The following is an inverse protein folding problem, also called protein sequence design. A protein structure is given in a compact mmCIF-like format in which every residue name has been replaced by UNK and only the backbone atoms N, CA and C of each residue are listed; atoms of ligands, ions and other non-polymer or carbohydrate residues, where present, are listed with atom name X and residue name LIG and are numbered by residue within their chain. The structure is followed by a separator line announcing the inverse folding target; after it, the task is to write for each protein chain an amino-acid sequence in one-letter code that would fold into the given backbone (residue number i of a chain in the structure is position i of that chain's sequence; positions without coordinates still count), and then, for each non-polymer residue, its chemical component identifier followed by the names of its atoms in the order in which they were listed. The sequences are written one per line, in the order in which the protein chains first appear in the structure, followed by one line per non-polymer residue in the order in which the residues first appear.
data_IF_509592498738
#
_entry.id   IF_509592498738
#
_cell.length_a   1.000
_cell.length_b   1.000
_cell.length_c   1.000
_cell.angle_alpha   90.00
_cell.angle_beta   90.00
_cell.angle_gamma   90.00
#
_symmetry.space_group_name_H-M   'P 1'
#
loop_
_entity.id
_entity.type
_entity.pdbx_description
1 polymer ?
#
# COMPACT_ATOMS: atom_id res chain seq x y z
N UNK A 1 -15.14 -0.07 -28.39
CA UNK A 1 -14.16 0.68 -27.37
C UNK A 1 -14.37 0.27 -25.88
N UNK A 2 -14.12 -0.71 -25.31
CA UNK A 2 -14.49 -0.55 -23.60
C UNK A 2 -14.29 0.96 -22.80
N UNK A 3 -14.80 1.26 -21.97
CA UNK A 3 -14.27 2.47 -21.23
C UNK A 3 -13.48 1.42 -20.02
N UNK A 4 -12.29 2.84 -19.48
CA UNK A 4 -11.41 1.69 -18.60
C UNK A 4 -11.78 1.02 -17.36
N UNK A 5 -13.24 1.97 -16.54
CA UNK A 5 -14.17 0.90 -15.94
C UNK A 5 -14.91 -0.56 -16.08
N UNK A 6 -15.07 -0.58 -17.33
CA UNK A 6 -15.73 -2.16 -18.26
C UNK A 6 -14.53 -3.02 -17.95
N UNK A 7 -13.86 -2.50 -18.64
CA UNK A 7 -12.66 -3.32 -18.88
C UNK A 7 -11.70 -4.05 -17.32
N UNK A 8 -11.70 -2.57 -16.62
CA UNK A 8 -11.37 -3.46 -14.75
C UNK A 8 -12.43 -4.39 -14.74
N UNK A 9 -13.28 -3.81 -14.57
CA UNK A 9 -14.57 -4.86 -14.19
C UNK A 9 -14.51 -6.08 -14.77
N UNK A 10 -14.50 -6.18 -15.72
CA UNK A 10 -14.20 -7.57 -16.67
C UNK A 10 -13.23 -8.30 -16.05
N UNK A 11 -12.06 -7.67 -16.10
CA UNK A 11 -10.98 -8.06 -15.92
C UNK A 11 -10.65 -9.27 -14.18
N UNK A 12 -11.11 -7.89 -13.54
CA UNK A 12 -11.42 -8.51 -12.08
C UNK A 12 -12.11 -9.68 -11.67
N UNK A 13 -13.59 -9.02 -12.50
CA UNK A 13 -14.32 -10.57 -12.12
C UNK A 13 -13.69 -11.41 -12.46
N UNK A 14 -12.79 -11.78 -13.60
CA UNK A 14 -12.04 -12.90 -13.65
C UNK A 14 -11.65 -13.26 -13.22
N UNK A 15 -10.32 -12.59 -12.37
CA UNK A 15 -8.94 -13.22 -11.78
C UNK A 15 -10.06 -13.88 -10.24
N UNK A 16 -9.17 -14.84 -10.37
CA UNK A 16 -9.61 -15.30 -8.62
C UNK A 16 -8.48 -14.97 -7.55
N UNK A 17 -9.17 -15.50 -6.20
CA UNK A 17 -8.38 -15.17 -5.30
C UNK A 17 -7.09 -16.08 -5.33
N UNK A 18 -6.05 -15.84 -4.57
CA UNK A 18 -5.13 -16.45 -4.25
C UNK A 18 -5.08 -17.48 -3.28
N UNK A 19 -4.14 -18.83 -3.63
CA UNK A 19 -4.45 -20.06 -2.90
C UNK A 19 -3.05 -20.64 -1.90
N UNK A 20 -2.08 -19.96 -2.16
CA UNK A 20 -0.74 -19.89 -2.00
C UNK A 20 -0.52 -19.46 -0.62
N UNK A 21 -0.43 -19.90 0.34
CA UNK A 21 0.13 -19.38 1.41
C UNK A 21 1.53 -19.76 2.18
N UNK A 22 2.27 -18.83 2.80
CA UNK A 22 3.55 -18.99 3.45
C UNK A 22 3.11 -18.36 4.95
N UNK A 23 4.70 -19.33 5.73
CA UNK A 23 4.13 -18.75 7.34
C UNK A 23 5.45 -18.05 7.50
N UNK A 24 5.70 -16.71 7.67
CA UNK A 24 7.17 -16.15 7.70
C UNK A 24 6.92 -15.33 9.12
N UNK A 25 8.12 -15.59 9.12
CA UNK A 25 8.75 -14.55 11.01
C UNK A 25 8.49 -12.60 10.73
N UNK A 26 7.90 -12.44 11.53
CA UNK A 26 7.11 -10.93 11.80
C UNK A 26 8.39 -10.14 10.88
N UNK A 27 9.20 -10.12 11.28
CA UNK A 27 10.33 -9.43 11.04
C UNK A 27 10.74 -9.38 9.15
N UNK A 28 10.21 -10.24 8.59
CA UNK A 28 10.21 -10.62 7.11
C UNK A 28 9.17 -10.40 6.23
N UNK A 29 8.01 -9.99 6.99
CA UNK A 29 6.49 -9.80 6.06
C UNK A 29 6.30 -8.20 5.90
N UNK A 30 7.49 -7.36 5.87
CA UNK A 30 7.48 -6.02 5.17
C UNK A 30 6.64 -6.31 3.21
N UNK A 31 5.44 -5.38 3.18
CA UNK A 31 4.55 -5.22 1.75
C UNK A 31 4.49 -6.77 1.77
N UNK A 32 4.10 -7.41 2.41
CA UNK A 32 3.35 -8.73 2.44
C UNK A 32 2.11 -8.63 2.64
N UNK A 33 0.94 -10.01 1.81
CA UNK A 33 -0.65 -9.61 1.92
C UNK A 33 -0.94 -10.87 2.88
N UNK A 34 -1.20 -10.36 4.02
CA UNK A 34 -1.87 -11.34 5.28
C UNK A 34 -3.30 -12.03 4.66
N UNK A 35 -3.25 -12.99 4.93
CA UNK A 35 -3.59 -14.56 4.70
C UNK A 35 -4.92 -14.82 5.37
N UNK A 36 -4.70 -14.43 6.53
CA UNK A 36 -5.88 -14.74 7.46
C UNK A 36 -6.45 -13.85 8.82
N UNK A 37 -7.28 -13.90 9.40
CA UNK A 37 -7.72 -12.80 9.74
C UNK A 37 -6.75 -13.02 11.35
N UNK A 38 -6.21 -11.15 11.63
CA UNK A 38 -5.58 -11.67 13.03
C UNK A 38 -6.09 -11.21 14.13
N UNK A 39 -6.42 -12.12 14.84
CA UNK A 39 -7.59 -11.40 16.04
C UNK A 39 -5.88 -11.51 17.75
N UNK A 40 -6.27 -10.38 18.35
CA UNK A 40 -5.65 -10.07 19.89
C UNK A 40 -5.16 -11.15 20.44
N UNK A 41 -4.36 -12.14 21.32
CA UNK A 41 -4.32 -12.45 21.81
C UNK A 41 -4.32 -12.52 23.59
N UNK A 42 -3.50 -11.33 23.31
CA UNK A 42 -4.04 -10.85 24.97
C UNK A 42 -4.71 -9.08 25.13
N UNK A 43 -4.72 -8.97 25.89
CA UNK A 43 -5.24 -7.21 26.34
C UNK A 43 -3.92 -6.77 26.14
N UNK A 44 -4.03 -4.81 25.49
CA UNK A 44 -3.27 -3.86 25.28
C UNK A 44 -3.93 -3.00 26.15
N UNK A 45 -3.22 -2.84 27.38
CA UNK A 45 -2.15 -3.18 27.82
C UNK A 45 -2.84 -3.65 28.26
N UNK A 46 -2.04 -5.44 28.42
CA UNK A 46 -1.96 -6.84 29.40
C UNK A 46 -2.10 -6.42 31.32
N UNK A 47 -2.73 -5.17 32.07
CA UNK A 47 -2.69 -4.93 33.04
C UNK A 47 -2.39 -3.39 33.54
N UNK A 48 -3.80 -3.21 34.79
CA UNK A 48 -3.56 -1.64 34.66
C UNK A 48 -2.68 -0.86 35.06
N UNK A 49 -2.21 0.74 34.01
CA UNK A 49 -0.92 1.15 34.62
C UNK A 49 -0.57 2.31 34.63
N UNK A 50 -0.20 3.02 35.67
CA UNK A 50 0.24 4.35 35.46
C UNK A 50 0.05 5.19 34.03
N UNK A 51 0.04 5.86 34.17
CA UNK A 51 0.00 7.15 32.67
C UNK A 51 0.87 7.84 32.89
N UNK A 52 1.40 8.30 34.42
CA UNK A 52 2.50 9.10 34.52
C UNK A 52 3.07 8.78 36.05
N UNK A 53 4.42 9.52 36.35
CA UNK A 53 4.91 9.29 37.16
C UNK A 53 4.39 10.19 38.26
N UNK A 54 3.91 9.84 39.39
CA UNK A 54 3.13 10.20 40.66
C UNK A 54 3.14 8.77 41.84
N UNK A 55 1.96 9.09 42.55
CA UNK A 55 1.83 8.44 43.54
C UNK A 55 0.58 7.66 43.15
N UNK A 56 0.53 5.90 42.85
CA UNK A 56 -0.61 5.62 43.64
C UNK A 56 -1.17 5.29 44.68
N UNK A 57 -2.62 5.89 45.14
CA UNK A 57 -3.60 5.39 46.17
C UNK A 57 -4.61 5.37 46.47
N UNK A 58 -5.08 5.29 47.40
CA UNK A 58 -6.86 4.89 47.30
C UNK A 58 -7.74 6.40 47.02
N UNK A 59 -8.88 6.44 46.18
CA UNK A 59 -9.30 7.90 46.12
C UNK A 59 -10.07 8.32 47.62
N UNK A 60 -10.80 7.52 48.10
CA UNK A 60 -11.45 7.48 49.30
C UNK A 60 -11.08 8.11 50.15
N UNK A 61 -9.63 7.95 50.58
CA UNK A 61 -8.51 8.09 51.27
C UNK A 61 -8.35 9.56 51.71
N UNK A 62 -8.36 10.30 49.88
CA UNK A 62 -8.08 11.64 50.05
C UNK A 62 -8.56 12.72 51.15
N UNK A 63 -9.88 12.88 51.19
CA UNK A 63 -11.10 13.40 51.77
C UNK A 63 -10.74 12.76 53.45
N UNK A 64 -9.62 11.93 53.45
CA UNK A 64 -10.13 11.27 55.22
C UNK A 64 -8.67 11.65 55.80
N UNK A 65 -7.39 11.51 54.90
CA UNK A 65 -5.91 12.06 55.67
C UNK A 65 -5.06 13.41 54.53
N UNK A 66 -4.63 13.59 55.46
CA UNK A 66 -3.69 15.45 54.95
C UNK A 66 -2.42 15.06 54.69
N UNK A 67 -2.18 13.68 54.44
CA UNK A 67 -0.65 13.47 54.47
C UNK A 67 -0.86 11.50 54.36
N UNK A 68 -0.12 11.49 53.61
CA UNK A 68 0.10 9.72 52.85
C UNK A 68 1.62 9.25 53.33
N UNK A 69 1.45 7.98 54.10
CA UNK A 69 2.87 7.26 53.76
C UNK A 69 2.96 6.85 52.69
N UNK A 70 4.42 6.85 52.43
CA UNK A 70 4.84 6.26 51.29
C UNK A 70 6.05 5.28 51.73
N UNK A 71 4.95 3.37 51.33
CA UNK A 71 5.55 2.19 51.61
C UNK A 71 6.20 1.55 50.71
N UNK A 72 6.40 2.03 49.35
CA UNK A 72 7.56 1.61 48.06
C UNK A 72 7.58 2.11 46.98
N UNK A 73 7.79 1.25 45.86
CA UNK A 73 7.63 1.96 44.56
C UNK A 73 7.36 0.57 43.96
N UNK A 74 6.79 1.40 42.47
CA UNK A 74 6.44 0.42 41.29
C UNK A 74 6.49 0.86 40.58
N UNK A 75 7.85 0.25 39.61
CA UNK A 75 8.65 0.89 38.18
C UNK A 75 7.97 -0.05 37.37
N UNK A 76 8.68 0.12 35.90
CA UNK A 76 7.38 -0.85 34.56
C UNK A 76 8.83 -2.02 34.93
N UNK A 77 8.24 -3.41 34.98
CA UNK A 77 8.90 -4.34 34.97
C UNK A 77 9.81 -5.01 36.17
N UNK A 78 9.37 -3.91 37.40
CA UNK A 78 9.39 -4.54 38.80
C UNK A 78 8.11 -3.72 39.97
N UNK A 79 7.24 -4.38 39.45
CA UNK A 79 5.91 -4.20 40.02
C UNK A 79 5.89 -4.25 41.94
N UNK A 80 5.10 -3.35 42.63
CA UNK A 80 5.25 -3.02 44.14
C UNK A 80 4.05 -4.20 43.81
N UNK A 81 4.66 -5.52 45.36
CA UNK A 81 3.69 -7.03 45.42
C UNK A 81 3.56 -6.47 46.79
N UNK A 82 2.73 -5.42 47.50
CA UNK A 82 2.14 -5.60 48.55
C UNK A 82 0.49 -4.73 47.95
N UNK A 83 -0.25 -4.29 48.85
CA UNK A 83 -1.34 -3.95 49.54
C UNK A 83 -1.40 -2.88 50.08
N UNK A 84 -1.78 -1.77 49.47
CA UNK A 84 -2.04 -0.40 49.85
C UNK A 84 -2.94 -0.45 50.64
N UNK A 85 -2.86 0.12 52.60
CA UNK A 85 -3.82 0.57 52.77
C UNK A 85 -4.13 1.48 53.67
N UNK A 86 -5.04 2.23 53.97
CA UNK A 86 -5.77 3.18 54.27
C UNK A 86 -4.66 4.18 54.98
N UNK A 87 -4.43 5.57 54.18
CA UNK A 87 -3.71 6.86 54.24
C UNK A 87 -2.67 6.41 54.03
N UNK A 88 -2.05 5.17 52.80
CA UNK A 88 -0.94 5.07 51.95
C UNK A 88 -0.82 5.14 50.84
N UNK A 89 0.30 5.21 50.28
CA UNK A 89 1.00 5.51 48.55
C UNK A 89 2.19 4.92 48.30
N UNK A 90 2.07 4.64 47.00
CA UNK A 90 3.32 3.84 46.28
C UNK A 90 3.60 5.13 45.59
N UNK A 91 4.91 4.94 45.77
CA UNK A 91 5.61 5.53 44.44
C UNK A 91 5.58 5.13 43.40
N UNK A 92 4.72 5.44 42.27
CA UNK A 92 4.75 5.04 40.37
C UNK A 92 5.67 5.77 39.64
N UNK A 93 5.73 4.52 38.83
CA UNK A 93 6.47 5.26 37.26
C UNK A 93 5.44 5.37 36.09
N UNK A 94 5.55 6.25 35.39
CA UNK A 94 4.57 6.00 34.08
C UNK A 94 4.76 4.41 33.50
N UNK A 95 3.66 3.29 33.24
CA UNK A 95 3.88 2.44 32.30
C UNK A 95 4.24 1.23 33.72
N UNK A 96 4.43 1.40 34.62
CA UNK A 96 4.58 0.77 36.01
C UNK A 96 2.81 -0.15 36.61
N UNK A 97 2.70 -1.26 36.91
CA UNK A 97 1.48 -2.08 37.27
C UNK A 97 1.32 -0.94 38.40
N UNK A 98 -0.44 -0.74 38.58
CA UNK A 98 -1.19 -0.23 39.58
C UNK A 98 -0.89 -1.18 40.68
N UNK A 99 -0.67 -1.01 41.75
CA UNK A 99 -0.85 -1.70 43.08
C UNK A 99 -1.73 -1.93 43.73
N UNK A 100 -2.09 -3.39 44.45
CA UNK A 100 -3.30 -3.62 45.06
C UNK A 100 -4.01 -2.91 45.73
N UNK A 101 -5.06 -2.34 45.70
CA UNK A 101 -6.04 -1.34 46.44
C UNK A 101 -5.85 -0.16 45.95
N UNK A 102 -4.75 0.73 45.06
CA UNK A 102 -5.15 1.78 44.46
C UNK A 102 -6.03 1.70 43.28
N UNK A 103 -6.46 3.26 43.06
CA UNK A 103 -7.76 3.03 42.27
C UNK A 103 -7.22 4.52 41.86
N UNK A 104 -6.52 5.24 41.72
CA UNK A 104 -6.02 6.91 41.11
C UNK A 104 -4.33 6.63 41.52
N UNK A 105 -3.98 7.86 40.42
CA UNK A 105 -2.52 8.33 40.23
C UNK A 105 -2.90 9.83 40.35
N UNK A 106 -1.97 9.94 41.29
CA UNK A 106 -1.47 11.74 41.32
C UNK A 106 -0.60 11.96 41.03
N UNK A 107 -0.39 12.92 39.96
CA UNK A 107 1.28 13.47 39.54
C UNK A 107 1.99 13.72 40.27
N UNK A 108 3.45 13.31 40.12
CA UNK A 108 4.59 14.39 41.78
C UNK A 108 4.21 15.64 40.89
N UNK A 109 4.30 16.27 40.23
CA UNK A 109 4.16 17.69 40.05
C UNK A 109 3.14 18.35 41.01
N UNK A 110 2.13 17.55 41.44
CA UNK A 110 0.64 17.67 42.71
C UNK A 110 1.66 17.38 43.69
N UNK A 111 2.22 16.93 44.27
CA UNK A 111 2.86 16.43 45.76
C UNK A 111 4.01 16.97 46.27
N UNK A 112 3.82 17.14 47.42
CA UNK A 112 5.04 17.99 48.44
C UNK A 112 5.41 16.78 49.16
N UNK A 113 6.74 16.75 49.48
CA UNK A 113 7.35 16.18 50.66
C UNK A 113 7.42 17.04 52.18
N UNK A 114 6.74 16.07 53.20
CA UNK A 114 6.16 16.73 53.92
C UNK A 114 7.16 16.04 55.58
N UNK A 115 7.19 15.15 55.28
CA UNK A 115 8.62 14.21 55.60
C UNK A 115 9.25 13.00 54.99
N UNK A 116 10.49 12.51 55.51
CA UNK A 116 11.19 11.68 54.80
C UNK A 116 10.44 10.17 53.94
N UNK A 117 9.01 9.93 54.64
CA UNK A 117 8.27 8.90 54.01
C UNK A 117 7.25 9.29 53.77
N UNK A 118 6.45 10.89 53.98
CA UNK A 118 5.07 11.42 53.82
C UNK A 118 5.05 12.32 52.92
N UNK A 119 3.96 12.25 52.02
CA UNK A 119 3.81 13.26 50.93
C UNK A 119 2.00 13.70 51.24
N UNK A 120 1.87 14.90 50.75
CA UNK A 120 0.88 15.41 51.20
C UNK A 120 0.29 16.66 49.35
N UNK A 121 -0.42 16.10 48.66
CA UNK A 121 -1.38 15.93 47.64
C UNK A 121 -1.95 17.64 47.84
N UNK A 122 -1.80 18.37 46.57
CA UNK A 122 -2.20 19.35 46.54
C UNK A 122 -3.49 19.26 45.43
N UNK A 123 -3.78 18.54 44.98
CA UNK A 123 -4.74 17.60 43.84
C UNK A 123 -5.96 17.13 44.07
N UNK A 124 -7.06 17.68 43.56
CA UNK A 124 -8.51 16.82 43.61
C UNK A 124 -8.52 15.86 42.36
N UNK A 125 -8.14 15.15 42.27
CA UNK A 125 -8.32 13.71 41.10
C UNK A 125 -9.77 13.45 40.59
N UNK A 126 -10.15 12.99 39.93
CA UNK A 126 -11.39 12.11 39.67
C UNK A 126 -10.63 10.50 39.98
N UNK A 127 -11.96 9.74 40.49
CA UNK A 127 -11.60 7.96 40.60
C UNK A 127 -11.02 7.26 38.68
N UNK A 128 -10.11 7.05 39.15
CA UNK A 128 -9.17 6.61 38.32
C UNK A 128 -8.45 7.58 37.18
N UNK A 129 -8.38 8.20 37.77
CA UNK A 129 -7.31 9.64 37.32
C UNK A 129 -5.85 9.19 37.01
N UNK A 130 -5.13 9.19 36.08
CA UNK A 130 -4.28 8.85 35.36
C UNK A 130 -3.45 6.74 35.36
N UNK A 131 -4.81 6.06 35.19
CA UNK A 131 -4.61 4.89 35.50
C UNK A 131 -4.90 4.62 33.93
N UNK A 132 -4.66 3.98 33.06
CA UNK A 132 -4.40 3.32 31.49
C UNK A 132 -5.18 2.13 31.94
N UNK A 133 -6.41 1.51 31.31
CA UNK A 133 -7.63 0.57 32.20
C UNK A 133 -6.62 -1.05 30.85
N UNK A 134 -6.39 -1.86 31.79
CA UNK A 134 -6.50 -3.18 31.04
C UNK A 134 -7.10 -3.08 29.49
N UNK A 135 -6.83 -3.43 27.93
CA UNK A 135 -7.62 -3.41 27.18
C UNK A 135 -8.19 -2.22 26.27
N UNK A 136 -7.64 -1.00 27.06
CA UNK A 136 -7.76 0.23 26.72
C UNK A 136 -7.76 1.03 24.92
N UNK A 137 -6.41 0.14 24.46
CA UNK A 137 -6.04 0.36 23.29
C UNK A 137 -6.40 -1.09 22.27
N UNK A 138 -6.23 -2.47 22.48
CA UNK A 138 -6.92 -3.61 22.14
C UNK A 138 -7.13 -4.46 23.40
N UNK A 139 -8.27 -4.80 22.76
CA UNK A 139 -8.95 -6.10 24.12
C UNK A 139 -8.54 -7.43 23.26
N UNK A 140 -8.33 -8.37 23.98
CA UNK A 140 -8.25 -9.96 23.82
C UNK A 140 -9.65 -10.11 22.68
N UNK A 141 -9.01 -10.80 21.75
CA UNK A 141 -10.52 -11.29 20.54
C UNK A 141 -10.86 -10.42 20.02
N UNK A 142 -10.10 -9.12 20.03
CA UNK A 142 -10.60 -7.99 19.02
C UNK A 142 -10.04 -8.59 17.48
N UNK A 143 -10.36 -8.08 16.73
CA UNK A 143 -9.94 -7.89 15.12
C UNK A 143 -8.63 -6.68 15.08
N UNK A 144 -7.82 -7.65 15.14
CA UNK A 144 -6.76 -6.20 14.56
C UNK A 144 -6.46 -6.28 12.97
N UNK A 145 -6.20 -7.17 12.16
CA UNK A 145 -5.97 -6.97 10.96
C UNK A 145 -6.56 -7.74 10.11
N UNK A 146 -7.37 -7.86 9.17
CA UNK A 146 -8.02 -8.27 8.36
C UNK A 146 -7.84 -8.90 7.34
N UNK A 147 -7.40 -10.37 7.09
CA UNK A 147 -7.25 -11.27 5.76
C UNK A 147 -7.48 -10.17 4.60
N UNK A 148 -6.10 -10.22 3.67
CA UNK A 148 -6.06 -9.49 2.30
C UNK A 148 -5.78 -7.82 2.60
N UNK A 149 -5.02 -7.73 4.38
CA UNK A 149 -4.43 -6.68 4.85
C UNK A 149 -2.36 -6.34 4.12
N UNK A 150 -2.59 -5.05 3.31
CA UNK A 150 -1.38 -5.07 2.94
C UNK A 150 -0.25 -4.63 4.58
N UNK A 151 0.58 -5.61 4.99
CA UNK A 151 1.74 -5.32 5.68
C UNK A 151 2.45 -4.10 6.15
N UNK A 152 2.69 -3.39 6.83
CA UNK A 152 3.78 -2.08 7.31
C UNK A 152 4.25 -1.66 8.03
N UNK A 153 4.82 -0.65 7.84
CA UNK A 153 5.47 -0.03 9.02
C UNK A 153 4.42 0.02 10.27
N UNK A 154 3.00 0.61 9.83
CA UNK A 154 2.29 0.82 10.67
C UNK A 154 1.78 -0.73 11.79
N UNK A 155 1.62 -1.56 10.85
CA UNK A 155 0.40 -2.57 11.15
C UNK A 155 1.67 -3.94 12.00
N UNK A 156 2.81 -3.64 11.33
CA UNK A 156 4.38 -5.02 11.89
C UNK A 156 4.21 -4.64 13.63
N UNK A 157 4.67 -3.10 14.58
CA UNK A 157 4.53 -3.21 15.48
C UNK A 157 3.71 -3.27 16.01
N UNK A 158 2.29 -2.80 15.78
CA UNK A 158 0.88 -3.22 16.32
C UNK A 158 0.97 -4.94 16.52
N UNK A 159 1.29 -5.86 15.96
CA UNK A 159 1.49 -7.18 15.87
C UNK A 159 2.61 -7.81 16.84
N UNK A 160 3.40 -6.93 16.74
CA UNK A 160 4.80 -6.81 17.78
C UNK A 160 3.97 -6.83 19.24
N UNK A 161 3.33 -5.97 19.52
CA UNK A 161 3.25 -5.81 20.30
C UNK A 161 1.90 -6.53 21.73
N UNK A 162 1.58 -7.31 20.48
CA UNK A 162 0.60 -8.16 21.27
C UNK A 162 1.45 -9.72 20.84
N UNK A 163 3.21 -9.40 20.20
CA UNK A 163 3.84 -10.89 21.05
C UNK A 163 3.51 -11.76 19.96
N UNK A 164 2.92 -11.41 18.48
CA UNK A 164 2.97 -12.29 17.41
C UNK A 164 4.12 -12.63 16.91
N UNK A 165 4.59 -13.68 16.74
CA UNK A 165 6.32 -14.03 16.12
C UNK A 165 5.94 -13.72 15.06
N UNK A 166 4.78 -14.94 14.28
CA UNK A 166 4.90 -15.30 13.03
C UNK A 166 3.16 -15.18 12.49
N UNK A 167 3.15 -14.57 11.34
CA UNK A 167 1.86 -14.61 10.55
C UNK A 167 2.00 -15.30 8.99
N UNK A 168 0.79 -16.02 9.20
CA UNK A 168 0.59 -16.68 7.53
C UNK A 168 0.37 -15.62 6.37
N UNK A 169 0.86 -15.46 5.23
CA UNK A 169 1.03 -14.55 4.23
C UNK A 169 0.51 -15.42 3.25
N UNK A 170 0.02 -14.27 1.81
CA UNK A 170 -0.42 -15.10 0.74
C UNK A 170 1.05 -14.80 -0.03
N UNK A 171 1.74 -16.18 -0.75
CA UNK A 171 2.87 -16.11 -1.49
C UNK A 171 3.13 -15.51 -2.59
N UNK A 172 4.21 -14.51 -2.71
CA UNK A 172 4.68 -13.86 -4.10
C UNK A 172 3.93 -14.23 -5.19
N UNK A 173 3.32 -13.53 -6.08
CA UNK A 173 3.18 -13.81 -7.57
C UNK A 173 4.55 -13.60 -7.93
N UNK A 174 4.68 -15.06 -8.93
CA UNK A 174 5.53 -15.45 -9.49
C UNK A 174 5.13 -14.59 -11.25
N UNK A 175 5.99 -13.48 -11.98
CA UNK A 175 5.95 -12.89 -12.77
C UNK A 175 6.79 -12.65 -13.80
N UNK A 176 5.88 -14.03 -14.94
CA UNK A 176 7.85 -13.39 -16.04
C UNK A 176 7.22 -12.34 -17.19
N UNK A 177 8.32 -11.71 -17.31
CA UNK A 177 8.30 -10.37 -18.29
C UNK A 177 9.26 -10.95 -19.44
N UNK A 178 8.93 -10.41 -20.67
CA UNK A 178 9.08 -10.44 -21.87
C UNK A 178 9.02 -9.30 -22.61
N UNK A 179 10.15 -8.55 -23.63
CA UNK A 179 9.68 -7.77 -24.59
C UNK A 179 9.82 -8.51 -25.92
N UNK A 180 8.87 -7.93 -26.94
CA UNK A 180 9.13 -8.51 -28.76
C UNK A 180 9.21 -7.44 -29.36
N UNK A 181 9.86 -7.44 -30.27
CA UNK A 181 10.45 -6.56 -31.50
C UNK A 181 11.90 -6.29 -32.22
N UNK A 182 12.30 -6.78 -33.06
CA UNK A 182 13.63 -6.66 -33.52
C UNK A 182 14.59 -5.12 -33.79
N UNK A 183 13.54 -4.36 -33.12
CA UNK A 183 13.94 -2.60 -33.52
C UNK A 183 14.88 -2.27 -31.53
N UNK A 184 14.53 -3.99 -30.85
CA UNK A 184 15.04 -3.05 -29.56
C UNK A 184 16.39 -3.82 -29.13
N UNK A 185 16.65 -3.01 -28.33
CA UNK A 185 18.42 -3.12 -27.79
C UNK A 185 18.32 -3.14 -26.14
N UNK A 186 18.88 -4.29 -25.73
CA UNK A 186 18.82 -4.17 -24.35
C UNK A 186 19.75 -3.25 -23.56
N UNK A 187 19.63 -2.33 -22.62
CA UNK A 187 20.36 -1.36 -21.40
C UNK A 187 21.75 -1.93 -21.61
N UNK A 188 22.65 -1.20 -22.26
CA UNK A 188 23.98 -1.22 -21.60
C UNK A 188 24.23 -1.63 -22.73
N UNK A 189 23.81 -2.13 -24.42
CA UNK A 189 24.58 -2.82 -25.48
C UNK A 189 24.58 -1.49 -25.89
N UNK A 190 25.60 -1.47 -27.26
CA UNK A 190 25.90 -1.01 -28.10
C UNK A 190 24.21 -0.52 -28.97
N UNK A 191 23.90 1.02 -29.29
CA UNK A 191 22.68 0.92 -30.06
C UNK A 191 23.24 1.14 -31.51
N UNK A 192 22.82 0.23 -32.20
CA UNK A 192 22.46 0.16 -33.90
C UNK A 192 22.04 1.02 -34.31
N UNK A 193 21.96 1.75 -35.51
CA UNK A 193 21.33 2.10 -36.23
C UNK A 193 19.55 2.01 -36.66
N UNK A 194 18.67 2.18 -36.75
CA UNK A 194 17.65 2.28 -36.55
C UNK A 194 16.61 1.39 -35.10
N UNK A 195 17.64 0.84 -34.09
CA UNK A 195 17.32 0.40 -33.14
C UNK A 195 17.09 1.30 -31.96
N UNK A 196 16.37 1.03 -30.69
CA UNK A 196 15.93 1.82 -29.41
C UNK A 196 16.31 0.97 -28.34
N UNK A 197 16.40 1.31 -27.22
CA UNK A 197 16.66 0.88 -26.27
C UNK A 197 15.23 0.08 -25.65
N UNK A 198 14.97 -1.31 -24.91
CA UNK A 198 14.17 -1.61 -24.36
C UNK A 198 13.90 -1.05 -22.76
N UNK A 199 12.84 -0.11 -23.13
CA UNK A 199 12.37 1.05 -21.46
C UNK A 199 11.63 0.15 -20.72
N UNK A 200 10.70 -0.28 -21.82
CA UNK A 200 9.26 -0.78 -21.12
C UNK A 200 9.51 -2.40 -20.55
N UNK A 201 10.41 -3.12 -20.65
CA UNK A 201 10.87 -4.25 -19.95
C UNK A 201 11.30 -3.95 -18.64
N UNK A 202 12.56 -2.80 -18.87
CA UNK A 202 13.21 -2.43 -17.73
C UNK A 202 11.62 -1.80 -16.32
N UNK A 203 11.12 -0.96 -16.98
CA UNK A 203 9.88 -0.07 -16.49
C UNK A 203 9.17 -1.06 -15.80
N UNK A 204 8.69 -1.66 -16.35
CA UNK A 204 7.76 -3.32 -16.02
C UNK A 204 8.28 -3.64 -14.56
N UNK A 205 9.81 -4.47 -14.61
CA UNK A 205 10.62 -4.86 -13.77
C UNK A 205 10.65 -4.30 -12.68
N UNK A 206 10.80 -2.81 -12.52
CA UNK A 206 10.91 -1.72 -11.55
C UNK A 206 9.38 -1.90 -10.66
N UNK A 207 8.61 -1.83 -11.48
CA UNK A 207 7.17 -1.76 -11.09
C UNK A 207 7.13 -3.11 -10.11
N UNK A 208 6.98 -4.49 -10.83
CA UNK A 208 6.98 -5.39 -10.34
C UNK A 208 8.22 -5.61 -9.08
N UNK A 209 8.85 -5.36 -9.02
CA UNK A 209 10.26 -4.98 -7.45
C UNK A 209 9.60 -3.94 -6.55
N UNK A 210 8.41 -3.54 -6.71
CA UNK A 210 8.25 -2.50 -5.97
C UNK A 210 6.53 -2.84 -5.49
N UNK A 211 6.18 -3.51 -6.34
CA UNK A 211 4.76 -4.99 -5.73
C UNK A 211 4.97 -6.02 -5.27
N UNK A 212 6.58 -6.12 -5.08
CA UNK A 212 6.94 -7.42 -3.98
C UNK A 212 6.77 -8.54 -4.94
N UNK A 213 6.75 -8.48 -5.80
CA UNK A 213 6.82 -10.04 -7.11
C UNK A 213 7.74 -10.56 -7.34
N UNK A 214 8.14 -12.10 -7.44
CA UNK A 214 9.01 -12.80 -8.03
C UNK A 214 8.95 -12.79 -9.22
N UNK A 215 10.67 -12.13 -9.82
CA UNK A 215 10.60 -12.00 -11.69
C UNK A 215 11.38 -12.78 -11.90
N UNK A 216 10.52 -13.23 -13.15
CA UNK A 216 11.48 -14.41 -14.21
C UNK A 216 11.28 -13.62 -15.48
N UNK A 217 12.55 -13.00 -15.70
CA UNK A 217 12.98 -12.52 -16.93
C UNK A 217 13.48 -13.07 -18.24
N UNK A 218 12.43 -13.11 -19.43
CA UNK A 218 12.76 -13.67 -20.36
C UNK A 218 13.79 -12.86 -21.32
N UNK A 219 13.91 -11.57 -21.67
CA UNK A 219 15.16 -10.76 -22.51
C UNK A 219 14.00 -10.08 -23.51
N UNK A 220 14.53 -9.63 -24.44
CA UNK A 220 14.26 -9.27 -25.69
C UNK A 220 13.66 -10.70 -26.82
N UNK A 221 12.83 -10.72 -26.80
CA UNK A 221 12.54 -12.11 -28.24
C UNK A 221 12.72 -11.48 -29.71
N UNK A 222 13.29 -12.24 -30.45
CA UNK A 222 13.16 -11.79 -32.07
C UNK A 222 11.95 -11.96 -32.67
N UNK A 223 11.73 -11.23 -33.65
CA UNK A 223 10.34 -12.06 -34.28
C UNK A 223 10.19 -12.84 -35.15
N UNK A 224 10.63 -14.58 -34.22
CA UNK A 224 10.72 -15.61 -34.53
C UNK A 224 9.39 -17.01 -34.39
N UNK A 225 8.64 -16.95 -34.88
CA UNK A 225 7.54 -17.55 -34.34
C UNK A 225 7.55 -18.52 -33.37
N UNK A 226 8.84 -19.71 -33.67
CA UNK A 226 8.70 -20.87 -32.90
C UNK A 226 9.85 -20.68 -32.05
N UNK A 227 10.49 -19.63 -31.31
CA UNK A 227 11.29 -18.96 -30.50
C UNK A 227 9.95 -18.40 -29.61
N UNK A 228 9.40 -17.83 -30.22
CA UNK A 228 7.68 -17.08 -29.54
C UNK A 228 7.04 -18.11 -28.72
N UNK A 229 6.27 -18.98 -29.63
CA UNK A 229 5.75 -20.50 -28.95
C UNK A 229 6.84 -21.15 -28.01
N UNK A 230 8.00 -21.76 -27.84
CA UNK A 230 8.50 -22.20 -26.99
C UNK A 230 8.85 -20.98 -25.63
N UNK A 231 9.38 -19.74 -25.60
CA UNK A 231 9.66 -18.83 -24.77
C UNK A 231 7.63 -18.53 -23.72
N UNK A 232 7.00 -19.16 -24.47
CA UNK A 232 5.63 -18.52 -24.19
C UNK A 232 5.26 -19.66 -23.48
N UNK A 233 5.35 -21.11 -23.56
CA UNK A 233 4.81 -22.01 -23.21
C UNK A 233 5.95 -22.05 -21.99
N UNK A 234 6.88 -22.07 -21.90
CA UNK A 234 8.29 -22.18 -20.81
C UNK A 234 7.74 -21.17 -19.42
N UNK A 235 7.31 -20.12 -20.26
CA UNK A 235 7.22 -18.58 -18.82
C UNK A 235 5.82 -19.30 -18.72
N UNK A 236 4.96 -19.79 -19.24
CA UNK A 236 3.41 -20.00 -18.53
C UNK A 236 3.36 -21.10 -17.94
N UNK A 237 4.63 -22.23 -17.92
CA UNK A 237 4.37 -23.34 -17.38
C UNK A 237 5.41 -22.64 -16.07
N UNK A 238 6.33 -22.16 -15.66
CA UNK A 238 6.71 -21.21 -14.74
C UNK A 238 6.35 -20.22 -13.96
N UNK A 239 5.50 -19.41 -14.25
CA UNK A 239 4.72 -18.29 -13.58
C UNK A 239 2.91 -18.10 -13.50
N UNK A 240 2.58 -17.49 -12.46
CA UNK A 240 1.63 -17.38 -12.19
C UNK A 240 0.63 -16.09 -13.31
N UNK A 241 1.69 -15.00 -13.77
CA UNK A 241 1.44 -13.71 -14.61
C UNK A 241 2.21 -13.98 -15.83
N UNK A 242 2.39 -13.60 -17.15
CA UNK A 242 3.13 -13.64 -18.45
C UNK A 242 2.71 -12.20 -18.27
N UNK A 243 3.92 -11.05 -18.31
CA UNK A 243 3.40 -9.48 -19.16
C UNK A 243 4.46 -9.53 -20.24
N UNK A 244 4.00 -9.01 -21.71
CA UNK A 244 4.49 -8.56 -22.76
C UNK A 244 4.50 -7.45 -23.12
N UNK A 245 5.51 -6.73 -23.54
CA UNK A 245 5.45 -5.28 -23.95
C UNK A 245 5.89 -5.50 -25.88
N UNK A 246 5.17 -5.13 -26.17
CA UNK A 246 5.15 -4.65 -27.72
C UNK A 246 4.16 -6.10 -28.26
N UNK A 247 4.35 -6.36 -29.31
CA UNK A 247 3.71 -7.72 -30.05
C UNK A 247 1.74 -7.79 -29.47
N UNK A 248 1.24 -6.44 -29.50
CA UNK A 248 -0.44 -6.61 -28.77
C UNK A 248 -0.52 -5.43 -30.29
N UNK A 249 -0.23 -4.92 -31.18
CA UNK A 249 -0.62 -4.03 -32.07
C UNK A 249 -1.71 -4.89 -33.03
N UNK A 250 -2.91 -4.44 -33.35
CA UNK A 250 -3.87 -5.14 -34.26
C UNK A 250 -3.12 -4.77 -35.80
N UNK A 251 -2.08 -5.08 -36.25
CA UNK A 251 -1.83 -4.59 -37.48
C UNK A 251 -0.52 -5.06 -38.45
N UNK A 252 0.31 -5.82 -37.18
CA UNK A 252 1.48 -5.99 -37.91
C UNK A 252 2.15 -7.27 -37.01
N UNK A 253 1.24 -8.24 -36.18
CA UNK A 253 1.81 -9.15 -35.52
C UNK A 253 0.48 -10.25 -35.19
N UNK A 254 0.32 -10.94 -36.80
CA UNK A 254 -0.88 -12.49 -36.72
C UNK A 254 -0.35 -13.03 -36.15
N UNK A 255 1.31 -13.83 -36.01
CA UNK A 255 1.87 -15.14 -35.64
C UNK A 255 1.63 -14.71 -34.04
N UNK A 256 2.08 -13.33 -33.55
CA UNK A 256 1.38 -13.19 -32.03
C UNK A 256 0.33 -13.64 -31.54
N UNK A 257 -0.73 -13.34 -32.32
CA UNK A 257 -2.35 -13.75 -31.88
C UNK A 257 -2.30 -14.74 -32.22
N UNK A 258 -1.90 -15.76 -33.31
CA UNK A 258 -2.15 -16.99 -33.62
C UNK A 258 -1.36 -17.84 -32.44
N UNK A 259 -0.05 -17.32 -31.69
CA UNK A 259 0.49 -17.99 -30.90
C UNK A 259 -0.12 -18.37 -29.46
N UNK A 260 -0.72 -17.14 -28.94
CA UNK A 260 -1.73 -16.75 -28.20
C UNK A 260 -2.90 -17.24 -27.99
N UNK A 261 -3.60 -17.77 -29.46
CA UNK A 261 -4.84 -18.53 -29.35
C UNK A 261 -5.13 -19.93 -28.99
N UNK A 262 -3.06 -20.11 -29.74
CA UNK A 262 -3.11 -21.96 -29.36
C UNK A 262 -2.91 -21.96 -28.09
N UNK A 263 -2.47 -21.39 -27.55
CA UNK A 263 -1.86 -21.24 -26.36
C UNK A 263 -2.55 -21.23 -25.08
N UNK A 264 -3.77 -20.26 -25.34
CA UNK A 264 -5.11 -19.72 -24.29
C UNK A 264 -6.17 -19.33 -24.96
N UNK A 265 -6.84 -18.42 -23.85
CA UNK A 265 -8.19 -17.73 -24.40
C UNK A 265 -7.20 -16.26 -24.07
N UNK A 266 -6.91 -15.50 -24.70
CA UNK A 266 -6.93 -13.70 -24.86
C UNK A 266 -7.33 -13.40 -25.76
N UNK A 267 -8.02 -12.12 -25.24
CA UNK A 267 -8.98 -10.87 -25.84
C UNK A 267 -8.02 -9.79 -26.17
N UNK A 268 -7.91 -9.44 -27.28
CA UNK A 268 -7.16 -8.54 -27.93
C UNK A 268 -8.42 -6.59 -27.39
N UNK A 269 -8.24 -5.90 -26.55
CA UNK A 269 -8.85 -4.86 -26.14
C UNK A 269 -8.63 -3.32 -26.27
N UNK A 270 -9.87 -2.93 -27.31
CA UNK A 270 -9.65 -1.24 -27.48
C UNK A 270 -10.23 -0.51 -26.36
N UNK A 271 -9.55 -0.02 -25.12
CA UNK A 271 -9.73 0.91 -24.61
C UNK A 271 -9.92 2.67 -24.82
N UNK A 272 -11.04 3.06 -24.32
CA UNK A 272 -11.30 4.80 -24.42
C UNK A 272 -10.67 4.76 -23.61
N UNK A 273 -8.86 4.68 -22.89
CA UNK A 273 -8.00 6.06 -22.54
C UNK A 273 -7.09 6.44 -23.26
N UNK A 274 -6.29 7.22 -23.39
CA UNK A 274 -5.16 8.08 -24.09
C UNK A 274 -4.06 8.52 -22.62
N UNK A 275 -3.14 7.89 -23.43
CA UNK A 275 -2.21 6.99 -23.53
C UNK A 275 -3.27 5.82 -23.46
N UNK A 276 -2.61 4.46 -23.94
CA UNK A 276 -2.96 2.72 -23.87
C UNK A 276 -3.92 2.78 -24.51
N UNK A 277 -4.12 2.65 -26.08
CA UNK A 277 -5.54 2.23 -26.77
C UNK A 277 -5.77 0.58 -26.80
N UNK A 278 -4.45 0.30 -27.25
CA UNK A 278 -4.13 -1.54 -27.34
C UNK A 278 -3.84 -2.25 -26.27
N UNK A 279 -4.45 -3.30 -25.21
CA UNK A 279 -4.30 -3.61 -24.30
C UNK A 279 -5.01 -5.54 -24.25
N UNK A 280 -4.10 -6.21 -24.37
CA UNK A 280 -4.21 -7.78 -24.59
C UNK A 280 -4.54 -8.28 -23.13
N UNK A 281 -5.24 -9.05 -22.38
CA UNK A 281 -5.98 -9.69 -21.92
C UNK A 281 -6.30 -11.32 -21.52
N UNK A 282 -5.72 -12.05 -20.71
CA UNK A 282 -6.53 -13.71 -20.73
C UNK A 282 -5.37 -14.75 -20.12
N UNK A 283 -5.79 -15.81 -20.65
CA UNK A 283 -4.98 -16.70 -19.68
C UNK A 283 -4.31 -17.69 -20.90
N UNK A 284 -3.34 -18.06 -20.15
CA UNK A 284 -2.73 -19.00 -21.15
C UNK A 284 -2.46 -20.14 -20.12
N UNK A 285 -3.05 -21.73 -20.68
CA UNK A 285 -2.94 -22.56 -19.46
C UNK A 285 -3.68 -21.61 -18.22
N UNK A 286 -2.56 -22.08 -17.05
CA UNK A 286 -3.35 -21.52 -15.89
C UNK A 286 -2.36 -19.97 -15.46
N UNK A 287 -1.90 -19.55 -16.05
CA UNK A 287 -1.32 -18.45 -16.42
C UNK A 287 -1.57 -17.09 -17.10
N UNK A 288 -1.82 -15.83 -15.98
CA UNK A 288 -2.60 -14.76 -16.66
C UNK A 288 -1.92 -13.91 -17.57
N UNK A 289 -2.29 -13.42 -18.64
CA UNK A 289 -1.38 -12.70 -19.65
C UNK A 289 -1.96 -11.19 -19.66
N UNK A 290 -0.67 -10.41 -19.77
CA UNK A 290 -1.08 -9.03 -20.14
C UNK A 290 -0.11 -8.44 -21.03
N UNK A 291 -0.47 -8.01 -22.50
CA UNK A 291 -0.16 -7.62 -23.27
C UNK A 291 0.21 -5.89 -23.47
N UNK A 292 1.13 -5.15 -22.81
CA UNK A 292 1.26 -4.25 -22.84
C UNK A 292 1.64 -3.70 -24.06
N UNK A 293 1.22 -1.80 -24.72
CA UNK A 293 1.12 -1.45 -25.73
C UNK A 293 3.02 -0.91 -25.90
N UNK A 294 3.57 -0.83 -26.92
CA UNK A 294 4.99 -0.52 -27.28
C UNK A 294 5.25 0.67 -27.31
N UNK A 295 4.54 1.67 -27.05
CA UNK A 295 5.01 3.10 -26.54
C UNK A 295 5.32 2.84 -24.97
N UNK A 296 6.30 3.89 -24.52
CA UNK A 296 6.72 3.70 -23.30
C UNK A 296 5.50 4.14 -22.43
N UNK A 297 5.12 5.42 -22.45
CA UNK A 297 4.18 6.32 -21.77
C UNK A 297 2.78 4.97 -22.12
N UNK A 298 2.76 4.77 -23.07
CA UNK A 298 1.39 3.96 -23.46
C UNK A 298 1.49 2.73 -22.16
N UNK A 299 2.71 2.11 -22.17
CA UNK A 299 2.82 0.48 -21.33
C UNK A 299 2.78 0.89 -19.99
N UNK A 300 3.40 2.14 -19.42
CA UNK A 300 3.51 2.79 -18.00
C UNK A 300 2.40 3.42 -17.54
N UNK A 301 1.02 3.57 -18.42
CA UNK A 301 -0.01 3.87 -18.06
C UNK A 301 -0.94 3.11 -18.28
N UNK A 302 -1.08 2.09 -19.06
CA UNK A 302 -1.47 0.62 -18.85
C UNK A 302 -1.41 -0.29 -17.79
N UNK A 303 0.04 -0.54 -17.56
CA UNK A 303 -0.01 -0.86 -16.17
C UNK A 303 -0.34 -0.16 -15.12
N UNK A 304 -0.23 1.07 -15.20
CA UNK A 304 -0.81 1.54 -13.71
C UNK A 304 -2.13 1.55 -13.54
N UNK A 305 -2.56 1.72 -14.42
CA UNK A 305 -4.33 2.05 -14.63
C UNK A 305 -5.10 0.25 -14.14
N UNK A 306 -4.55 -0.68 -15.18
CA UNK A 306 -4.94 -1.79 -15.55
C UNK A 306 -4.49 -3.29 -14.95
N UNK A 307 -3.05 -3.09 -15.12
CA UNK A 307 -2.48 -4.32 -14.50
C UNK A 307 -1.87 -4.16 -12.67
N UNK A 308 -1.61 -3.13 -12.11
CA UNK A 308 -1.24 -2.76 -10.87
C UNK A 308 -2.44 -3.71 -9.81
N UNK A 309 -3.80 -3.05 -10.04
CA UNK A 309 -4.90 -3.91 -9.59
C UNK A 309 -5.39 -4.96 -9.81
N UNK A 310 -4.91 -5.36 -11.19
CA UNK A 310 -5.14 -6.81 -11.50
C UNK A 310 -3.79 -7.85 -10.62
N UNK A 311 -2.90 -7.54 -10.58
CA UNK A 311 -1.51 -8.03 -9.90
C UNK A 311 -2.11 -7.89 -8.07
N UNK A 312 -2.66 -7.05 -7.55
CA UNK A 312 -2.98 -6.47 -6.37
C UNK A 312 -4.01 -7.55 -6.01
N UNK A 313 -4.98 -8.06 -6.42
CA UNK A 313 -6.42 -8.96 -6.56
C UNK A 313 -5.30 -10.15 -6.50
N UNK A 314 -4.34 -10.65 -7.30
CA UNK A 314 -3.88 -11.93 -7.53
C UNK A 314 -2.94 -11.70 -6.43
N UNK A 315 -2.83 -10.96 -6.33
CA UNK A 315 -1.80 -11.27 -4.63
C UNK A 315 -2.44 -11.13 -3.05
N UNK A 316 -3.87 -11.01 -3.29
CA UNK A 316 -4.78 -11.46 -1.86
C UNK A 316 -4.92 -10.10 -1.64
N UNK A 317 -4.79 -8.77 -2.30
CA UNK A 317 -4.81 -7.55 -1.60
C UNK A 317 -6.56 -7.60 -1.57
N UNK A 318 -7.52 -7.03 -0.10
CA UNK A 318 -8.78 -7.28 -0.23
C UNK A 318 -9.15 -5.73 -1.18
N UNK A 319 -10.66 -6.02 -1.30
CA UNK A 319 -11.43 -4.95 -1.75
C UNK A 319 -10.49 -3.04 -1.40
N UNK A 320 -10.96 -3.40 -0.53
CA UNK A 320 -10.57 -1.24 -0.32
C UNK A 320 -9.17 -1.29 -0.20
N UNK A 321 -8.19 -2.66 0.19
CA UNK A 321 -6.71 -1.73 -0.64
C UNK A 321 -6.58 -1.99 -2.28
N UNK A 322 -7.20 -2.48 -2.74
CA UNK A 322 -7.35 -2.59 -4.15
C UNK A 322 -8.03 -1.09 -4.74
N UNK A 323 -9.16 -0.57 -4.12
CA UNK A 323 -9.69 0.82 -4.09
C UNK A 323 -9.05 2.17 -3.68
N UNK A 324 -7.83 1.77 -2.53
CA UNK A 324 -7.14 2.82 -2.55
C UNK A 324 -5.43 2.71 -3.48
N UNK A 325 -5.57 2.18 -4.24
CA UNK A 325 -4.24 2.03 -4.90
C UNK A 325 -4.62 3.57 -5.89
N UNK A 326 -5.99 4.08 -6.03
CA UNK A 326 -6.20 5.11 -6.82
C UNK A 326 -6.50 6.27 -6.08
N UNK A 327 -6.25 6.75 -5.69
CA UNK A 327 -6.57 8.52 -4.90
C UNK A 327 -6.96 9.46 -6.07
N UNK A 328 -8.27 9.68 -6.23
CA UNK A 328 -8.64 10.90 -6.97
C UNK A 328 -8.75 12.58 -6.25
N UNK A 329 -8.37 13.22 -6.56
CA UNK A 329 -8.31 15.04 -5.68
C UNK A 329 -8.70 15.64 -7.25
N UNK A 330 -9.65 17.00 -6.26
CA UNK A 330 -9.86 17.91 -7.02
C UNK A 330 -9.03 18.96 -7.05
N UNK A 331 -8.38 19.49 -8.27
CA UNK A 331 -8.02 20.34 -8.21
C UNK A 331 -8.46 21.52 -9.53
N UNK A 332 -7.60 22.63 -9.51
CA UNK A 332 -7.86 23.84 -10.48
C UNK A 332 -6.75 23.65 -11.58
N UNK A 333 -6.66 23.52 -12.69
CA UNK A 333 -6.37 23.69 -13.73
C UNK A 333 -5.19 25.16 -13.83
N UNK A 334 -3.81 24.98 -13.93
CA UNK A 334 -3.16 26.56 -13.69
C UNK A 334 -2.93 26.68 -15.10
N UNK A 335 -2.94 26.07 -16.45
CA UNK A 335 -2.86 25.92 -18.19
C UNK A 335 -4.25 25.46 -18.13
N UNK A 336 -4.45 26.44 -19.65
CA UNK A 336 -5.15 25.43 -20.43
C UNK A 336 -4.55 24.15 -20.82
N UNK A 337 -5.41 23.10 -20.75
CA UNK A 337 -4.92 21.75 -20.81
C UNK A 337 -5.78 21.51 -22.43
N UNK A 338 -5.82 20.77 -23.49
CA UNK A 338 -5.84 20.07 -24.74
C UNK A 338 -6.06 19.01 -24.40
N UNK A 339 -7.35 18.58 -24.77
CA UNK A 339 -8.12 17.37 -25.10
C UNK A 339 -9.86 16.99 -26.02
N UNK A 340 -8.98 16.06 -26.56
CA UNK A 340 -10.07 15.66 -27.67
C UNK A 340 -11.02 14.64 -26.72
N UNK A 341 -12.73 15.06 -27.08
CA UNK A 341 -13.87 14.19 -27.18
C UNK A 341 -13.14 12.51 -27.24
N UNK A 342 -14.28 11.64 -26.91
CA UNK A 342 -13.94 10.31 -27.06
C UNK A 342 -13.45 9.16 -25.60
N UNK A 343 -12.54 10.01 -25.68
CA UNK A 343 -11.79 8.96 -24.71
C UNK A 343 -11.29 9.70 -23.36
N UNK A 344 -11.00 8.98 -22.42
CA UNK A 344 -10.34 8.96 -20.83
C UNK A 344 -9.17 9.57 -21.09
N UNK A 345 -8.48 10.84 -20.71
CA UNK A 345 -7.24 11.24 -21.00
C UNK A 345 -6.23 11.53 -19.87
N UNK A 346 -5.08 10.43 -19.28
CA UNK A 346 -4.45 10.39 -18.57
C UNK A 346 -2.65 11.65 -18.74
N UNK A 347 -2.94 13.04 -18.55
CA UNK A 347 -1.94 13.55 -18.89
C UNK A 347 -1.20 14.26 -17.65
N UNK A 348 0.18 13.59 -18.10
CA UNK A 348 1.38 14.11 -16.80
C UNK A 348 0.96 15.40 -16.75
N UNK A 349 1.00 15.38 -15.11
CA UNK A 349 0.78 16.49 -14.29
C UNK A 349 1.76 17.05 -12.84
N UNK A 350 2.04 18.26 -12.70
CA UNK A 350 2.66 18.29 -11.67
C UNK A 350 1.48 19.49 -10.87
N UNK A 351 0.60 18.61 -9.52
CA UNK A 351 -0.20 19.47 -9.01
C UNK A 351 0.86 20.17 -7.70
N UNK A 352 0.43 21.10 -7.12
CA UNK A 352 1.07 22.01 -5.90
C UNK A 352 -0.11 22.68 -4.95
N UNK A 353 0.63 23.35 -4.02
CA UNK A 353 -0.63 24.48 -3.42
C UNK A 353 0.20 25.87 -3.81
N UNK A 354 -0.44 26.67 -4.36
CA UNK A 354 -0.34 27.80 -4.54
C UNK A 354 -0.44 29.02 -3.41
N UNK A 355 -0.16 30.20 -3.32
CA UNK A 355 0.01 30.99 -2.20
C UNK A 355 -1.33 31.53 -1.55
N UNK A 356 -2.15 30.85 -1.56
CA UNK A 356 -3.40 30.93 -1.07
C UNK A 356 -3.82 29.63 -0.45
N UNK A 357 -2.91 28.56 -0.54
CA UNK A 357 -3.58 27.51 -0.68
C UNK A 357 -4.69 26.07 -1.00
N UNK A 358 -4.82 26.79 -2.77
CA UNK A 358 -5.59 26.34 -3.17
C UNK A 358 -4.51 25.49 -3.98
N UNK A 359 -5.51 24.28 -4.41
CA UNK A 359 -4.59 22.68 -5.16
C UNK A 359 -5.00 22.86 -6.36
N UNK A 360 -3.68 23.53 -7.35
CA UNK A 360 -3.35 23.92 -8.54
C UNK A 360 -2.88 22.46 -9.29
N UNK A 361 -3.05 22.08 -10.64
CA UNK A 361 -2.05 21.68 -11.04
C UNK A 361 -2.09 22.17 -12.90
N UNK A 362 -0.79 22.12 -13.39
CA UNK A 362 -0.31 22.16 -14.69
C UNK A 362 0.30 20.82 -15.38
N UNK A 363 -0.23 20.74 -16.55
CA UNK A 363 0.50 19.87 -17.41
C UNK A 363 1.95 20.03 -17.54
N UNK A 364 2.36 18.92 -17.78
CA UNK A 364 4.28 19.02 -17.77
C UNK A 364 4.56 18.49 -19.17
N UNK A 365 5.16 19.25 -19.59
CA UNK A 365 5.76 18.82 -21.10
C UNK A 365 5.04 18.48 -21.89
N UNK A 366 5.23 17.62 -23.37
CA UNK A 366 4.52 17.07 -24.01
C UNK A 366 3.79 15.80 -23.66
N UNK A 367 2.44 16.06 -24.15
CA UNK A 367 2.03 14.55 -24.02
C UNK A 367 1.73 13.88 -24.75
N UNK A 368 2.83 13.49 -25.68
CA UNK A 368 2.91 12.43 -26.76
C UNK A 368 3.55 11.21 -25.74
N UNK A 369 2.87 9.86 -26.36
CA UNK A 369 3.19 9.02 -25.86
C UNK A 369 4.49 7.82 -26.34
N UNK A 370 5.68 8.94 -26.59
CA UNK A 370 6.85 8.39 -26.99
C UNK A 370 7.36 9.83 -25.78
N UNK A 371 7.14 10.13 -24.99
CA UNK A 371 7.86 11.34 -24.30
C UNK A 371 7.68 11.05 -23.03
N UNK A 372 8.99 10.33 -22.62
CA UNK A 372 8.65 9.54 -20.96
C UNK A 372 9.22 10.90 -20.36
N UNK A 373 9.95 11.29 -20.47
CA UNK A 373 10.69 12.80 -19.61
C UNK A 373 9.95 13.29 -18.87
N UNK A 374 8.47 13.56 -19.55
CA UNK A 374 7.58 14.30 -18.65
C UNK A 374 7.08 13.34 -17.44
N UNK A 375 7.38 11.73 -17.06
CA UNK A 375 7.04 11.67 -16.07
C UNK A 375 8.03 12.05 -14.89
N UNK A 376 9.43 12.36 -15.22
CA UNK A 376 9.86 12.79 -14.42
C UNK A 376 9.78 14.08 -13.67
N UNK A 377 9.29 14.68 -14.33
CA UNK A 377 9.17 16.19 -13.38
C UNK A 377 7.00 15.89 -13.16
N UNK A 378 6.56 14.97 -13.17
CA UNK A 378 4.99 14.79 -12.85
C UNK A 378 5.21 14.30 -11.74
N UNK A 379 3.60 14.39 -10.38
CA UNK A 379 3.61 13.61 -9.45
C UNK A 379 2.11 13.17 -9.37
N UNK A 380 1.59 13.46 -10.55
CA UNK A 380 0.12 13.09 -10.54
C UNK A 380 -0.21 13.13 -12.51
N UNK A 381 -1.44 12.02 -12.56
CA UNK A 381 -2.19 12.20 -13.93
C UNK A 381 -3.20 13.08 -13.55
N UNK A 382 -3.24 13.71 -14.70
CA UNK A 382 -4.71 14.95 -14.79
C UNK A 382 -5.53 13.81 -15.54
N UNK A 383 -6.78 13.80 -14.55
CA UNK A 383 -7.27 12.56 -15.10
C UNK A 383 -8.79 13.45 -16.02
N UNK A 384 -9.24 13.58 -17.46
CA UNK A 384 -9.84 13.92 -17.76
C UNK A 384 -10.91 12.71 -19.03
N UNK A 385 -12.10 13.23 -18.52
CA UNK A 385 -13.27 12.24 -18.76
C UNK A 385 -13.45 12.14 -19.91
N UNK A 386 -13.63 11.14 -20.53
CA UNK A 386 -13.99 10.54 -22.47
C UNK A 386 -14.89 11.87 -22.53
N UNK A 387 -16.00 12.49 -22.72
CA UNK A 387 -16.66 13.18 -22.81
C UNK A 387 -16.29 14.67 -22.56
N UNK A 388 -15.33 14.93 -22.18
CA UNK A 388 -14.97 16.43 -21.90
C UNK A 388 -13.98 16.28 -22.93
N UNK A 389 -14.23 17.79 -23.27
CA UNK A 389 -13.18 18.43 -24.04
C UNK A 389 -11.32 19.42 -23.77
N UNK A 390 -11.47 20.88 -24.69
CA UNK A 390 -10.32 21.21 -23.94
C UNK A 390 -10.95 22.02 -22.52
N UNK A 391 -9.75 21.98 -21.76
CA UNK A 391 -9.91 22.67 -20.30
C UNK A 391 -9.35 24.07 -20.11
N UNK A 392 -10.09 25.05 -19.94
CA UNK A 392 -9.32 26.75 -19.62
C UNK A 392 -8.91 26.42 -18.22
N UNK A 393 -7.70 27.76 -17.92
CA UNK A 393 -7.26 27.89 -16.58
C UNK A 393 -8.57 28.12 -16.06
N UNK A 394 -8.30 27.98 -14.47
CA UNK A 394 -9.08 28.08 -13.74
C UNK A 394 -10.07 27.10 -13.69
N UNK A 395 -10.74 26.43 -14.44
CA UNK A 395 -11.57 25.21 -14.47
C UNK A 395 -11.36 23.85 -13.22
N UNK A 396 -11.86 23.54 -12.63
CA UNK A 396 -11.82 21.98 -11.83
C UNK A 396 -11.37 20.65 -12.77
N UNK A 397 -10.71 20.14 -12.30
CA UNK A 397 -9.82 19.13 -12.80
C UNK A 397 -9.85 17.86 -11.92
N UNK A 398 -9.74 16.67 -12.30
CA UNK A 398 -10.02 15.39 -11.91
C UNK A 398 -8.07 15.18 -11.64
N UNK A 399 -7.51 15.04 -10.51
CA UNK A 399 -6.17 14.48 -10.50
C UNK A 399 -5.83 13.57 -9.87
N UNK A 400 -5.02 12.29 -9.79
CA UNK A 400 -4.59 11.22 -9.52
C UNK A 400 -2.94 11.27 -8.92
N UNK A 401 -2.78 11.77 -7.74
CA UNK A 401 -1.44 11.52 -7.40
C UNK A 401 -0.69 10.24 -7.35
N UNK A 402 0.72 10.21 -8.04
CA UNK A 402 1.63 8.78 -7.92
C UNK A 402 1.06 8.24 -6.29
N UNK A 403 0.68 7.23 -6.59
CA UNK A 403 1.06 6.20 -5.42
C UNK A 403 2.34 5.69 -5.36
N UNK A 404 2.52 5.16 -4.43
CA UNK A 404 4.28 4.24 -4.07
C UNK A 404 4.97 3.67 -5.12
N UNK A 405 3.55 3.40 -6.34
CA UNK A 405 4.53 2.56 -7.25
C UNK A 405 5.13 3.70 -8.00
N UNK A 406 4.88 5.23 -8.38
CA UNK A 406 5.70 6.01 -9.41
C UNK A 406 6.46 6.73 -8.37
N UNK A 407 6.26 6.99 -7.18
CA UNK A 407 7.23 8.12 -6.18
C UNK A 407 7.96 7.44 -5.59
#
# INVERSE_FOLDING_TARGET
MLSLNQALEEMLGQLPAPSSTETLPLNQCANRILAEDIFSPIDVPSFDNSAMDGYALRFEDLEKFADFRVIGKSFAGNPFTGQIQAGECVRIMTGAMIPAGADVVIMQEQAETVADDRIRFNAQPKLGANIRRVGEDVKQGALVLAKGSKLNVASLPLLASLGIAHVSVFSRLKVAILSTGDELTSVGEPLEAGKIYDTNRFTVRLLLEKLNCEILDYDILSDDPALFEKTFSEAQAASDVLITSGGVSVGEADFTKAVLEKLGKVNFWKIAMKPGKPFAFGQLGKTWFFGLPGNPVSALVTFYQLVQPALAKLSGLNAQGIANLTSNLTACAATNLKKAVGRQDFQRGFYYLDEQGNLMVKAVGMQGSHIFSAFYESNCFIVLEAERGNVTAGEKVTIQPFNALLS
#
